data_IF_916553772819
#
_entry.id   IF_916553772819
#
_cell.length_a   1.000
_cell.length_b   1.000
_cell.length_c   1.000
_cell.angle_alpha   90.00
_cell.angle_beta   90.00
_cell.angle_gamma   90.00
#
_symmetry.space_group_name_H-M   'P 1'
#
loop_
_entity.id
_entity.type
_entity.pdbx_description
1 polymer ?
#
# COMPACT_ATOMS: atom_id res chain seq x y z
N UNK A 1 -7.74 -13.01 22.81
CA UNK A 1 -8.25 -13.28 21.71
C UNK A 1 -7.13 -13.31 21.13
N UNK A 2 -7.16 -14.79 20.31
CA UNK A 2 -6.06 -14.91 19.80
C UNK A 2 -6.11 -14.27 17.90
N UNK A 3 -5.34 -13.39 17.90
CA UNK A 3 -5.93 -12.51 16.53
C UNK A 3 -5.19 -13.52 15.33
N UNK A 4 -4.87 -14.81 15.54
CA UNK A 4 -4.24 -15.49 14.46
C UNK A 4 -2.28 -15.09 14.00
N UNK A 5 -1.99 -13.66 15.25
CA UNK A 5 -0.91 -13.77 14.83
C UNK A 5 -0.83 -12.55 14.30
N UNK A 6 -1.88 -11.70 13.75
CA UNK A 6 -1.99 -10.38 12.97
C UNK A 6 -1.22 -9.26 13.91
N UNK A 7 -1.18 -8.38 14.04
CA UNK A 7 -0.56 -7.16 14.79
C UNK A 7 -0.66 -5.91 13.52
N UNK A 8 -0.44 -4.58 14.27
CA UNK A 8 -1.10 -3.33 13.90
C UNK A 8 -2.07 -2.54 14.37
N UNK A 9 -1.98 -1.59 14.28
CA UNK A 9 -3.43 -0.36 14.39
C UNK A 9 -4.84 -0.94 13.93
N UNK A 10 -4.86 -1.32 12.83
CA UNK A 10 -5.96 -2.00 11.97
C UNK A 10 -6.27 -3.21 12.99
N UNK A 11 -5.71 -4.11 13.49
CA UNK A 11 -5.91 -5.25 14.55
C UNK A 11 -6.79 -4.50 15.74
N UNK A 12 -5.62 -3.91 15.75
CA UNK A 12 -5.78 -3.04 17.37
C UNK A 12 -7.32 -2.51 17.42
N UNK A 13 -7.16 -1.82 16.66
CA UNK A 13 -8.47 -0.59 16.83
C UNK A 13 -9.80 -1.87 16.15
N UNK A 14 -9.56 -2.86 15.44
CA UNK A 14 -11.07 -3.70 15.07
C UNK A 14 -10.99 -4.81 16.33
N UNK A 15 -9.88 -5.33 17.90
CA UNK A 15 -9.81 -5.71 18.81
C UNK A 15 -11.07 -4.28 19.50
N UNK A 16 -10.54 -3.75 19.47
CA UNK A 16 -11.62 -2.98 20.41
C UNK A 16 -12.88 -2.21 20.16
N UNK A 17 -13.39 -2.32 18.40
CA UNK A 17 -14.61 -2.31 18.06
C UNK A 17 -15.39 -3.79 18.47
N UNK A 18 -15.11 -5.12 18.26
CA UNK A 18 -15.27 -6.26 18.40
C UNK A 18 -15.35 -5.93 19.87
N UNK A 19 -14.61 -6.06 20.78
CA UNK A 19 -14.84 -5.65 22.51
C UNK A 19 -16.01 -4.89 22.96
N UNK A 20 -16.98 -3.93 22.03
CA UNK A 20 -17.51 -2.85 22.34
C UNK A 20 -18.91 -3.69 22.30
N UNK A 21 -18.85 -4.06 20.68
CA UNK A 21 -20.55 -4.94 20.05
C UNK A 21 -20.54 -6.09 20.93
N UNK A 22 -19.55 -6.66 21.64
CA UNK A 22 -19.44 -7.92 22.56
C UNK A 22 -19.52 -9.38 21.30
N UNK A 23 -19.05 -9.10 20.50
CA UNK A 23 -18.33 -9.74 19.15
C UNK A 23 -17.30 -10.98 19.01
N UNK A 24 -16.61 -11.45 19.06
CA UNK A 24 -15.49 -11.98 18.54
C UNK A 24 -15.08 -11.96 17.56
N UNK A 25 -13.54 -11.14 17.15
CA UNK A 25 -12.92 -10.46 15.87
C UNK A 25 -12.30 -11.99 15.36
N UNK A 26 -12.67 -12.16 14.13
CA UNK A 26 -11.95 -13.01 12.74
C UNK A 26 -11.64 -12.40 11.93
N UNK A 27 -10.05 -12.47 11.87
CA UNK A 27 -8.85 -11.65 10.80
C UNK A 27 -8.85 -12.93 10.04
N UNK A 28 -9.53 -12.31 8.46
CA UNK A 28 -9.44 -12.51 7.30
C UNK A 28 -8.05 -12.39 6.46
N UNK A 29 -7.37 -12.62 6.14
CA UNK A 29 -6.25 -12.07 5.52
C UNK A 29 -6.26 -12.44 3.93
N UNK A 30 -6.45 -11.32 2.70
CA UNK A 30 -6.56 -11.17 1.41
C UNK A 30 -5.80 -10.75 0.59
N UNK A 31 -6.00 -11.18 -0.40
CA UNK A 31 -5.01 -9.57 -1.05
C UNK A 31 -5.60 -7.97 -1.14
N UNK A 32 -5.64 -6.94 -1.21
CA UNK A 32 -5.53 -6.11 -1.31
C UNK A 32 -6.41 -5.37 -2.08
N UNK A 33 -6.36 -5.91 -2.75
CA UNK A 33 -7.60 -5.96 -4.05
C UNK A 33 -9.06 -6.42 -3.67
N UNK A 34 -9.40 -7.52 -3.11
CA UNK A 34 -10.26 -8.33 -2.44
C UNK A 34 -11.10 -7.63 -1.77
N UNK A 35 -10.31 -6.73 -0.82
CA UNK A 35 -10.61 -6.11 0.61
C UNK A 35 -12.26 -5.52 0.44
N UNK A 36 -12.31 -4.77 -0.62
CA UNK A 36 -13.41 -3.95 -0.42
C UNK A 36 -14.75 -5.00 -1.25
N UNK A 37 -14.56 -5.91 -2.52
CA UNK A 37 -15.11 -6.67 -2.91
C UNK A 37 -15.71 -7.90 -1.71
N UNK A 38 -15.05 -7.98 -0.99
CA UNK A 38 -15.54 -8.89 0.45
C UNK A 38 -16.45 -8.27 1.03
N UNK A 39 -16.02 -6.82 1.23
CA UNK A 39 -17.25 -6.17 2.10
C UNK A 39 -18.89 -6.18 1.56
N UNK A 40 -18.56 -5.85 0.14
CA UNK A 40 -19.90 -5.79 -1.12
C UNK A 40 -20.58 -7.21 -1.01
N UNK A 41 -19.40 -8.14 -0.85
CA UNK A 41 -20.21 -9.66 -1.36
C UNK A 41 -20.75 -9.98 0.44
N UNK A 42 -20.47 -9.31 1.18
CA UNK A 42 -21.14 -9.72 3.28
C UNK A 42 -20.14 -10.76 3.40
N UNK A 43 -18.80 -11.26 3.30
CA UNK A 43 -17.89 -11.90 3.45
C UNK A 43 -17.71 -11.52 4.45
N UNK A 44 -16.64 -10.15 4.70
CA UNK A 44 -16.41 -9.34 5.58
C UNK A 44 -17.60 -8.33 5.97
N UNK A 45 -17.17 -8.20 7.58
CA UNK A 45 -18.05 -6.94 7.74
C UNK A 45 -17.73 -5.82 7.87
N UNK A 46 -16.28 -5.76 8.15
CA UNK A 46 -15.69 -4.71 7.92
C UNK A 46 -14.43 -4.70 6.88
N UNK A 47 -13.46 -3.84 6.25
CA UNK A 47 -12.53 -3.85 5.58
C UNK A 47 -11.29 -2.87 6.59
N UNK A 48 -10.23 -3.42 7.25
CA UNK A 48 -9.28 -2.09 7.78
C UNK A 48 -7.84 -2.69 7.20
N UNK A 49 -7.25 -2.22 6.79
CA UNK A 49 -5.99 -2.26 5.60
C UNK A 49 -5.58 -1.10 5.52
N UNK A 50 -5.52 -0.46 6.07
CA UNK A 50 -4.71 1.20 5.97
C UNK A 50 -5.51 1.77 4.06
N UNK A 51 -6.60 1.31 4.31
CA UNK A 51 -7.72 1.85 3.22
C UNK A 51 -7.92 3.03 3.03
N UNK A 52 -7.25 3.54 2.25
CA UNK A 52 -6.99 5.33 1.61
C UNK A 52 -8.88 5.25 1.21
N UNK A 53 -9.29 6.24 1.53
CA UNK A 53 -10.65 6.70 1.06
C UNK A 53 -10.69 7.85 0.03
N UNK A 54 -10.95 6.95 -1.13
CA UNK A 54 -11.07 7.71 -3.01
C UNK A 54 -12.47 7.54 -3.13
N UNK A 55 -12.81 8.56 -4.27
CA UNK A 55 -14.20 8.39 -4.34
C UNK A 55 -14.66 7.65 -5.19
N UNK A 56 -13.77 6.68 -6.09
CA UNK A 56 -14.10 5.41 -6.50
C UNK A 56 -14.52 4.35 -5.53
N UNK A 57 -14.31 4.11 -4.57
CA UNK A 57 -14.19 3.58 -3.45
C UNK A 57 -14.97 3.34 -2.75
N UNK A 58 -15.39 5.23 -2.72
CA UNK A 58 -16.69 5.51 -1.98
C UNK A 58 -18.10 5.24 -3.01
N UNK A 59 -18.07 4.76 -4.09
CA UNK A 59 -19.05 4.56 -4.84
C UNK A 59 -19.71 2.83 -4.45
N UNK A 60 -18.76 2.14 -3.58
CA UNK A 60 -18.46 0.52 -3.66
C UNK A 60 -19.13 0.74 -2.03
N UNK A 61 -18.56 1.08 -1.36
CA UNK A 61 -18.36 0.45 0.10
C UNK A 61 -18.79 2.71 0.84
N UNK A 62 -19.25 1.98 2.17
CA UNK A 62 -19.34 3.90 3.23
C UNK A 62 -17.82 3.46 3.75
N UNK A 63 -17.04 4.64 4.29
CA UNK A 63 -16.43 4.83 4.82
C UNK A 63 -16.57 5.40 6.04
N UNK A 64 -15.82 5.14 7.32
CA UNK A 64 -15.46 5.93 8.75
C UNK A 64 -14.94 7.12 8.06
N UNK A 65 -14.97 7.82 9.31
CA UNK A 65 -14.06 9.06 9.48
C UNK A 65 -12.16 8.39 9.55
N UNK A 66 -11.20 9.32 8.76
CA UNK A 66 -9.94 8.76 9.00
C UNK A 66 -9.39 8.40 10.31
N UNK A 67 -8.65 7.98 10.74
CA UNK A 67 -8.00 7.25 12.03
C UNK A 67 -6.68 6.95 11.72
N UNK A 68 -6.01 7.33 10.69
CA UNK A 68 -4.53 7.69 10.27
C UNK A 68 -4.36 8.38 8.83
N UNK A 69 -3.11 8.62 8.87
CA UNK A 69 -2.65 9.49 7.60
C UNK A 69 -2.01 8.72 6.88
N UNK A 70 -2.28 8.26 5.76
CA UNK A 70 -1.10 7.35 5.03
C UNK A 70 -0.15 8.70 4.56
N UNK A 71 1.37 7.75 3.76
CA UNK A 71 2.18 9.02 3.29
C UNK A 71 2.98 7.72 1.94
N UNK A 72 2.45 7.76 0.81
CA UNK A 72 3.02 7.28 0.05
C UNK A 72 4.66 7.88 -0.31
N UNK A 73 5.37 6.38 -0.32
CA UNK A 73 7.07 6.69 -0.21
C UNK A 73 7.65 6.09 -1.80
N UNK A 74 9.11 6.26 -1.34
CA UNK A 74 9.77 5.58 -2.55
C UNK A 74 10.67 4.69 -2.00
N UNK A 75 10.78 3.39 -2.26
CA UNK A 75 11.88 2.79 -2.25
C UNK A 75 12.72 2.27 -2.77
N UNK A 76 14.18 2.60 -3.13
CA UNK A 76 15.38 2.26 -3.76
C UNK A 76 16.45 1.62 -3.67
N UNK A 77 17.44 0.84 -4.20
CA UNK A 77 18.23 0.42 -3.66
C UNK A 77 19.95 1.46 -3.11
N UNK A 78 20.21 1.38 -2.26
CA UNK A 78 21.08 2.18 -1.68
C UNK A 78 22.53 2.93 -2.60
N UNK A 79 22.70 2.20 -3.58
CA UNK A 79 23.03 2.83 -4.67
C UNK A 79 22.55 3.37 -6.04
N UNK A 80 21.28 3.59 -6.05
CA UNK A 80 20.40 4.16 -6.50
C UNK A 80 20.79 5.82 -7.22
N UNK A 81 20.29 5.69 -8.62
CA UNK A 81 20.80 6.90 -9.49
C UNK A 81 19.51 7.91 -8.77
N UNK A 82 18.04 7.15 -8.38
CA UNK A 82 16.97 7.62 -7.77
C UNK A 82 17.31 8.70 -6.84
N UNK A 83 17.38 9.96 -6.73
CA UNK A 83 17.52 10.72 -5.73
C UNK A 83 16.20 11.78 -5.13
N UNK A 84 14.94 11.69 -5.88
CA UNK A 84 13.83 12.85 -6.10
C UNK A 84 12.82 12.19 -6.60
N UNK A 85 11.64 12.57 -6.54
CA UNK A 85 10.07 12.01 -7.12
C UNK A 85 10.35 12.07 -8.43
N UNK A 86 10.77 13.32 -9.23
CA UNK A 86 11.24 13.66 -10.28
C UNK A 86 11.64 12.59 -11.33
N UNK A 87 13.18 11.57 -10.83
CA UNK A 87 14.12 10.70 -11.18
C UNK A 87 13.26 10.01 -11.60
N UNK A 88 12.29 9.58 -11.22
CA UNK A 88 11.44 8.12 -11.82
C UNK A 88 10.51 8.50 -13.15
N UNK A 89 10.31 9.98 -13.14
CA UNK A 89 10.14 10.14 -15.02
C UNK A 89 11.09 10.22 -16.20
N UNK A 90 12.34 9.31 -15.67
CA UNK A 90 13.54 9.09 -16.46
C UNK A 90 13.79 7.65 -16.81
N UNK A 91 12.55 7.48 -17.67
CA UNK A 91 12.71 6.08 -18.07
C UNK A 91 12.61 4.95 -16.78
N UNK A 92 12.32 5.31 -15.34
CA UNK A 92 12.53 4.12 -14.55
C UNK A 92 10.78 3.27 -14.71
N UNK A 93 11.64 1.92 -14.15
CA UNK A 93 10.40 0.90 -13.93
C UNK A 93 10.12 1.21 -12.35
N UNK A 94 8.68 1.16 -12.11
CA UNK A 94 8.20 1.25 -11.10
C UNK A 94 7.37 0.11 -10.59
N UNK A 95 7.62 -0.31 -9.11
CA UNK A 95 7.23 -1.26 -8.92
C UNK A 95 5.66 -0.60 -8.07
N UNK A 96 4.96 -1.30 -8.05
CA UNK A 96 3.68 -1.18 -6.72
C UNK A 96 2.90 -2.36 -6.53
N UNK A 97 2.02 -2.14 -5.58
CA UNK A 97 0.76 -3.12 -5.22
C UNK A 97 -0.19 -2.88 -5.69
N UNK A 98 -0.76 -3.96 -6.33
CA UNK A 98 -2.11 -3.87 -6.81
C UNK A 98 -3.15 -3.27 -6.54
N UNK A 99 -4.33 -2.50 -6.91
CA UNK A 99 -5.37 -1.70 -6.21
C UNK A 99 -4.93 -0.96 -5.08
N UNK A 100 -3.24 -0.42 -5.00
CA UNK A 100 -3.38 0.55 -4.31
C UNK A 100 -3.43 1.61 -4.59
N UNK A 101 -3.26 2.92 -3.92
CA UNK A 101 -3.64 4.84 -4.56
C UNK A 101 -1.80 4.39 -5.18
N UNK A 102 -0.84 4.12 -4.61
CA UNK A 102 0.13 4.03 -4.95
C UNK A 102 0.21 3.53 -6.18
N UNK A 103 -0.45 2.74 -6.80
CA UNK A 103 -0.41 2.23 -8.03
C UNK A 103 -1.26 3.03 -9.31
N UNK A 104 -2.88 3.75 -8.63
CA UNK A 104 -3.35 4.55 -9.13
C UNK A 104 -2.99 6.15 -9.54
N UNK A 105 -1.74 6.60 -8.34
CA UNK A 105 -1.03 7.53 -8.57
C UNK A 105 0.21 7.28 -9.63
N UNK A 106 0.92 6.22 -9.83
CA UNK A 106 2.18 6.35 -10.53
C UNK A 106 2.02 5.55 -12.42
N UNK A 107 0.54 5.01 -12.07
CA UNK A 107 0.06 4.37 -13.57
C UNK A 107 -0.60 5.66 -14.18
N UNK A 108 -1.15 6.63 -13.38
CA UNK A 108 -2.09 7.70 -14.20
C UNK A 108 -1.18 8.18 -15.55
N UNK A 109 -1.94 9.13 -16.31
CA UNK A 109 -1.38 9.77 -17.19
C UNK A 109 -0.18 10.77 -16.90
N UNK A 110 0.89 11.02 -17.81
CA UNK A 110 1.95 12.17 -17.30
C UNK A 110 1.32 13.65 -17.20
N UNK A 111 0.16 13.62 -18.21
CA UNK A 111 -0.81 15.17 -17.89
C UNK A 111 -1.28 15.28 -16.74
N UNK A 112 -1.49 13.89 -16.19
CA UNK A 112 -2.80 14.14 -14.85
C UNK A 112 -1.39 13.77 -13.69
N UNK A 113 0.13 14.28 -13.95
CA UNK A 113 1.26 13.64 -12.70
C UNK A 113 1.64 12.51 -12.52
N UNK A 114 1.00 11.78 -13.37
CA UNK A 114 1.63 10.16 -13.11
C UNK A 114 3.01 10.04 -14.25
N UNK A 115 3.16 8.55 -14.68
CA UNK A 115 4.36 8.32 -15.17
C UNK A 115 3.84 7.48 -16.18
N UNK A 116 2.54 6.95 -16.35
CA UNK A 116 2.07 6.01 -17.26
C UNK A 116 1.63 4.65 -17.19
N UNK A 117 1.01 3.77 -17.27
CA UNK A 117 1.33 2.61 -16.94
C UNK A 117 1.96 1.63 -17.65
N UNK A 118 2.90 2.15 -18.88
CA UNK A 118 3.83 1.51 -19.34
C UNK A 118 5.33 1.33 -18.07
N UNK A 119 5.58 2.58 -17.84
CA UNK A 119 6.16 2.60 -16.73
C UNK A 119 5.74 1.74 -14.68
N UNK A 120 5.10 1.47 -14.82
CA UNK A 120 4.43 0.36 -13.95
C UNK A 120 4.09 -0.78 -13.78
N UNK A 121 4.84 -1.60 -12.94
CA UNK A 121 4.56 -2.96 -12.79
C UNK A 121 4.17 -3.04 -11.28
N UNK A 122 2.88 -4.08 -11.31
CA UNK A 122 2.31 -3.67 -10.41
C UNK A 122 2.13 -5.19 -10.13
N UNK A 123 2.02 -5.61 -8.68
CA UNK A 123 2.28 -6.90 -8.19
C UNK A 123 1.14 -7.50 -6.85
N UNK A 124 1.28 -8.62 -6.41
CA UNK A 124 -0.37 -8.95 -5.77
C UNK A 124 0.35 -8.39 -4.22
N UNK A 125 1.34 -8.52 -4.16
CA UNK A 125 1.73 -7.84 -2.70
C UNK A 125 3.11 -7.32 -2.73
N UNK A 126 2.82 -5.69 -1.40
CA UNK A 126 4.42 -5.15 -1.65
C UNK A 126 5.78 -6.45 -1.35
N UNK A 127 5.62 -7.63 -0.75
CA UNK A 127 7.07 -8.74 -0.69
C UNK A 127 7.50 -8.76 -1.72
N UNK A 128 6.24 -9.27 -3.28
CA UNK A 128 7.05 -9.42 -4.06
C UNK A 128 7.31 -8.18 -5.18
N UNK A 129 7.00 -6.80 -4.89
CA UNK A 129 7.29 -5.59 -5.49
C UNK A 129 9.26 -5.25 -5.25
N UNK A 130 9.07 -5.75 -3.59
CA UNK A 130 10.49 -5.56 -3.49
C UNK A 130 11.62 -6.92 -3.69
N UNK A 131 11.29 -8.01 -4.33
CA UNK A 131 12.40 -8.97 -4.18
C UNK A 131 12.19 -8.35 -6.09
N UNK A 132 11.60 -7.90 -6.41
CA UNK A 132 11.52 -7.17 -7.76
C UNK A 132 12.16 -6.39 -7.58
N UNK A 133 12.30 -5.25 -6.77
CA UNK A 133 13.14 -4.31 -6.46
C UNK A 133 14.71 -5.11 -6.56
N UNK A 134 14.79 -5.95 -5.91
CA UNK A 134 16.10 -6.63 -5.74
C UNK A 134 16.95 -7.34 -6.86
N UNK A 135 15.77 -7.75 -7.45
CA UNK A 135 16.32 -9.04 -8.92
C UNK A 135 16.44 -7.97 -9.90
N UNK A 136 16.18 -6.12 -9.71
CA UNK A 136 16.65 -5.31 -10.86
C UNK A 136 15.08 -5.04 -11.76
N UNK A 137 14.33 -5.96 -11.57
CA UNK A 137 13.19 -5.98 -12.76
C UNK A 137 12.49 -4.60 -12.57
N UNK A 138 12.50 -3.61 -11.27
CA UNK A 138 11.84 -2.45 -11.31
C UNK A 138 13.15 -1.87 -10.90
N UNK A 139 13.07 -0.27 -11.04
CA UNK A 139 14.34 0.37 -10.58
C UNK A 139 14.01 0.83 -8.91
N UNK A 140 12.18 1.72 -8.60
CA UNK A 140 11.88 2.00 -7.50
C UNK A 140 11.10 0.92 -6.61
N UNK A 141 10.47 1.33 -5.70
CA UNK A 141 8.84 0.65 -5.26
C UNK A 141 8.13 1.82 -4.78
N UNK A 142 6.86 2.07 -5.42
CA UNK A 142 5.55 3.10 -4.62
C UNK A 142 4.81 2.32 -3.62
N UNK A 143 4.93 2.61 -2.06
CA UNK A 143 4.22 2.00 -1.49
C UNK A 143 4.13 2.67 -0.28
N UNK A 144 3.16 2.61 0.88
CA UNK A 144 2.75 3.47 2.07
C UNK A 144 4.23 3.02 3.14
N UNK A 145 4.52 4.50 3.64
CA UNK A 145 5.65 4.55 5.58
C UNK A 145 5.65 3.84 5.84
N UNK A 146 4.48 2.82 6.10
CA UNK A 146 4.60 1.79 7.38
C UNK A 146 5.00 0.66 6.94
N UNK A 147 4.72 -0.07 6.13
CA UNK A 147 5.08 -0.89 5.13
C UNK A 147 6.31 -1.12 4.35
N UNK A 148 6.62 0.27 4.12
CA UNK A 148 7.83 0.77 3.40
C UNK A 148 9.28 0.73 4.60
N UNK A 149 8.98 0.87 5.79
CA UNK A 149 9.85 1.09 7.03
C UNK A 149 10.15 -1.05 7.32
N UNK A 150 9.17 -1.39 7.34
CA UNK A 150 8.89 -2.97 7.72
C UNK A 150 10.15 -3.96 6.43
N UNK A 151 10.04 -3.46 5.59
CA UNK A 151 10.23 -3.76 4.29
C UNK A 151 12.04 -3.62 4.07
N UNK A 152 12.35 -2.18 4.64
CA UNK A 152 13.77 -2.05 4.40
C UNK A 152 14.56 -2.07 5.57
N UNK A 153 13.63 -2.35 6.57
CA UNK A 153 14.68 -3.07 7.99
C UNK A 153 14.85 -4.48 7.45
N UNK A 154 13.79 -5.14 7.10
CA UNK A 154 14.57 -6.68 6.81
C UNK A 154 15.30 -6.85 5.43
N UNK A 155 15.40 -5.82 4.82
CA UNK A 155 16.07 -5.87 3.24
C UNK A 155 16.85 -5.10 3.36
N UNK A 156 18.47 -5.60 3.88
CA UNK A 156 19.83 -4.61 3.97
C UNK A 156 19.94 -4.28 1.93
N UNK A 157 19.94 -3.24 2.01
CA UNK A 157 21.18 -2.43 0.76
C UNK A 157 19.66 -1.94 0.11
N UNK A 158 18.74 -1.65 1.15
CA UNK A 158 17.17 -0.48 0.38
C UNK A 158 17.41 0.44 1.32
N UNK A 159 16.59 1.50 0.49
CA UNK A 159 16.58 2.70 1.54
C UNK A 159 15.35 3.35 1.49
N UNK A 160 14.71 4.23 2.08
CA UNK A 160 13.53 5.24 1.78
C UNK A 160 14.13 6.62 1.02
N UNK A 161 13.42 6.87 0.38
CA UNK A 161 14.28 8.09 0.04
C UNK A 161 13.60 8.97 1.17
N UNK A 162 14.72 10.37 1.29
CA UNK A 162 13.84 11.19 2.22
C UNK A 162 12.95 12.51 0.94
N UNK A 163 12.35 12.02 0.19
CA UNK A 163 11.37 12.95 0.35
C UNK A 163 9.65 12.27 -0.03
N UNK A 164 8.95 12.70 0.24
CA UNK A 164 7.59 12.23 0.31
C UNK A 164 6.82 12.04 -1.05
N UNK A 165 6.24 10.97 -1.61
CA UNK A 165 5.62 11.12 -2.97
C UNK A 165 4.19 12.04 -2.63
N UNK A 166 3.24 11.21 -1.65
CA UNK A 166 1.90 11.59 -1.87
C UNK A 166 1.27 11.76 -0.66
N UNK A 167 0.80 12.52 -0.16
CA UNK A 167 -0.05 12.15 1.32
C UNK A 167 -1.30 12.25 1.50
N UNK A 168 -2.20 11.21 1.91
CA UNK A 168 -3.00 10.60 1.57
C UNK A 168 -4.02 10.77 2.99
#
# INVERSE_FOLDING_TARGET
SDNGGFEGIDVEIATLIAQKLGLELVVDDMEFGSVITSVQGGKSDIAMAGLTVTEERKQNVDFTESYATGVQVIIVPEGSDIATVDDLANDKMIGVQDGTTGYIYCSSPVEDGGYGEDHVTSYPNGAMAIEALKGGKVDAVVIDNEPAKAFVQANAGLKILDTEYIIE
#
